data_IF_038471057836
#
_entry.id   IF_038471057836
#
_cell.length_a   1.000
_cell.length_b   1.000
_cell.length_c   1.000
_cell.angle_alpha   90.00
_cell.angle_beta   90.00
_cell.angle_gamma   90.00
#
_symmetry.space_group_name_H-M   'P 1'
#
loop_
_entity.id
_entity.type
_entity.pdbx_description
1 polymer ?
#
# COMPACT_ATOMS: atom_id res chain seq x y z
N UNK A 1 3.02 5.32 -14.41
CA UNK A 1 0.81 4.87 -14.44
C UNK A 1 0.76 5.52 -12.58
N UNK A 2 -1.04 5.49 -12.51
CA UNK A 2 -1.32 5.69 -11.09
C UNK A 2 -1.54 4.14 -10.65
N UNK A 3 -0.72 4.23 -9.46
CA UNK A 3 -1.51 2.91 -8.50
C UNK A 3 -1.57 3.94 -6.94
N UNK A 4 -2.68 2.72 -6.61
CA UNK A 4 -3.22 3.11 -5.13
C UNK A 4 -2.43 2.23 -4.34
N UNK A 5 -2.36 2.78 -3.03
CA UNK A 5 -1.50 1.62 -2.11
C UNK A 5 -2.14 1.85 -0.82
N UNK A 6 -3.74 0.42 -0.62
CA UNK A 6 -4.38 0.55 0.77
C UNK A 6 -3.22 -0.11 1.88
N UNK A 7 -3.36 0.84 2.82
CA UNK A 7 -2.40 0.81 4.18
C UNK A 7 -2.90 1.37 5.36
N UNK A 8 -2.40 1.29 6.44
CA UNK A 8 -2.84 1.80 7.72
C UNK A 8 -2.36 3.60 7.13
N UNK A 9 -3.14 4.62 8.17
CA UNK A 9 -3.23 6.36 7.91
C UNK A 9 -2.19 6.36 8.85
N UNK A 10 -0.84 6.11 9.66
CA UNK A 10 0.07 6.25 9.90
C UNK A 10 0.99 5.95 8.32
N UNK A 11 0.94 4.90 8.09
CA UNK A 11 1.90 4.67 6.91
C UNK A 11 1.76 5.72 5.98
N UNK A 12 0.44 5.88 5.58
CA UNK A 12 0.32 6.53 4.55
C UNK A 12 0.53 7.98 4.88
N UNK A 13 0.43 8.79 5.86
CA UNK A 13 1.00 9.72 6.12
C UNK A 13 2.45 9.56 6.15
N UNK A 14 3.29 8.97 6.68
CA UNK A 14 4.87 8.80 6.92
C UNK A 14 4.79 8.97 5.20
N UNK A 15 4.78 7.91 4.14
CA UNK A 15 4.67 7.66 2.76
C UNK A 15 4.67 9.54 2.46
N UNK A 16 3.35 10.18 2.56
CA UNK A 16 3.28 11.75 2.14
C UNK A 16 4.30 12.60 2.94
N UNK A 17 5.02 12.22 3.65
CA UNK A 17 5.93 12.95 4.39
C UNK A 17 7.12 12.71 4.23
N UNK A 18 7.44 11.35 2.98
CA UNK A 18 8.88 11.30 1.81
C UNK A 18 9.03 10.08 2.41
N UNK A 19 9.09 9.40 3.69
CA UNK A 19 9.34 7.71 3.83
C UNK A 19 9.09 7.20 2.83
N UNK A 20 10.32 6.06 2.75
CA UNK A 20 10.62 4.76 1.72
C UNK A 20 9.32 4.08 1.71
N UNK A 21 8.87 3.36 1.07
CA UNK A 21 7.85 1.87 0.96
C UNK A 21 9.15 0.84 1.61
N UNK A 22 8.40 0.28 2.52
CA UNK A 22 9.16 -0.66 2.95
C UNK A 22 8.61 -2.24 2.03
N UNK A 23 9.56 -3.04 1.26
CA UNK A 23 9.23 -3.76 0.33
C UNK A 23 8.78 -5.18 1.28
N UNK A 24 7.71 -5.69 0.86
CA UNK A 24 7.16 -7.25 1.56
C UNK A 24 7.99 -8.31 1.74
N UNK A 25 8.97 -8.89 2.97
CA UNK A 25 10.03 -10.25 2.38
C UNK A 25 9.23 -11.48 2.82
N UNK A 26 7.54 -10.81 2.71
CA UNK A 26 6.87 -12.49 3.55
C UNK A 26 6.83 -13.76 2.19
N UNK A 27 7.21 -14.74 2.38
CA UNK A 27 7.25 -15.56 2.04
C UNK A 27 6.08 -16.42 1.56
N UNK A 28 4.95 -15.67 1.89
CA UNK A 28 3.73 -16.28 1.54
C UNK A 28 2.86 -15.77 0.47
N UNK A 29 4.18 -14.42 0.23
CA UNK A 29 3.71 -13.61 -1.11
C UNK A 29 3.72 -14.12 -2.34
N UNK A 30 2.25 -14.29 -3.05
CA UNK A 30 2.06 -14.82 -4.14
C UNK A 30 2.85 -14.56 -5.49
N UNK A 31 3.34 -13.08 -5.15
CA UNK A 31 3.97 -12.22 -5.92
C UNK A 31 5.39 -12.26 -5.99
N UNK A 32 6.09 -12.63 -4.79
CA UNK A 32 7.30 -12.35 -4.51
C UNK A 32 7.59 -11.38 -4.03
N UNK A 33 8.26 -11.09 -3.28
CA UNK A 33 8.82 -9.85 -2.73
C UNK A 33 8.76 -8.35 -3.26
N UNK A 34 8.13 -7.60 -2.42
CA UNK A 34 7.57 -6.32 -3.70
C UNK A 34 6.77 -5.63 -2.76
N UNK A 35 6.53 -3.62 -3.67
CA UNK A 35 5.66 -3.47 -2.82
C UNK A 35 4.24 -3.40 -3.87
N UNK A 36 3.08 -3.51 -3.56
CA UNK A 36 1.81 -3.87 -4.43
C UNK A 36 1.14 -2.41 -4.40
N UNK A 37 0.76 -2.51 -5.51
CA UNK A 37 -0.34 -0.98 -6.14
C UNK A 37 -1.91 -2.00 -6.75
N UNK A 38 -2.59 -1.08 -6.66
CA UNK A 38 -3.88 -1.47 -7.15
C UNK A 38 -3.70 0.00 -8.26
N UNK A 39 -3.63 -1.20 -9.44
CA UNK A 39 -3.91 0.14 -10.83
C UNK A 39 -5.53 0.40 -10.91
N UNK A 40 -5.43 1.82 -11.26
CA UNK A 40 -6.02 2.90 -11.82
C UNK A 40 -7.57 3.50 -10.66
N UNK A 41 -8.04 2.36 -9.84
CA UNK A 41 -9.20 2.13 -8.50
C UNK A 41 -9.12 2.11 -7.31
N UNK A 42 -9.10 3.43 -6.75
CA UNK A 42 -8.59 3.71 -5.80
C UNK A 42 -9.42 3.65 -3.90
N UNK A 43 -10.16 3.36 -4.78
CA UNK A 43 -12.12 2.90 -3.71
C UNK A 43 -11.49 0.89 -3.14
N UNK A 44 -11.04 0.22 -4.71
CA UNK A 44 -10.61 -1.03 -4.55
C UNK A 44 -9.68 -0.98 -3.47
N UNK A 45 -8.34 -0.36 -3.50
CA UNK A 45 -7.47 0.04 -2.37
C UNK A 45 -8.00 0.11 -1.21
N UNK A 46 -8.81 1.28 -0.83
CA UNK A 46 -9.50 1.26 0.45
C UNK A 46 -10.36 0.07 0.93
N UNK A 47 -11.01 -0.45 -0.08
CA UNK A 47 -11.74 -1.32 0.31
C UNK A 47 -10.55 -2.73 0.95
N UNK A 48 -9.95 -2.95 0.18
CA UNK A 48 -8.78 -3.85 0.67
C UNK A 48 -8.36 -4.03 2.03
N UNK A 49 -8.45 -2.37 2.34
CA UNK A 49 -7.50 -2.14 3.86
C UNK A 49 -8.84 -2.21 4.60
N UNK A 50 -9.59 -2.01 4.27
CA UNK A 50 -10.93 -2.02 5.38
C UNK A 50 -11.06 -3.47 5.89
N UNK A 51 -11.10 -4.36 4.62
CA UNK A 51 -11.22 -5.77 4.50
C UNK A 51 -9.88 -6.32 5.75
N UNK A 52 -8.81 -5.42 5.26
CA UNK A 52 -7.78 -6.03 6.18
C UNK A 52 -7.68 -6.01 7.79
N UNK A 53 -8.41 -4.19 7.65
CA UNK A 53 -8.34 -3.85 9.50
C UNK A 53 -9.44 -5.24 9.97
N UNK A 54 -10.11 -5.77 9.34
CA UNK A 54 -11.38 -6.27 9.95
C UNK A 54 -11.17 -7.68 10.46
N UNK A 55 -9.79 -8.44 9.86
CA UNK A 55 -9.49 -9.48 9.80
C UNK A 55 -9.27 -10.14 11.17
N UNK A 56 -9.75 -11.00 11.90
CA UNK A 56 -9.66 -11.59 13.14
C UNK A 56 -8.22 -12.68 13.14
N UNK A 57 -7.58 -12.33 14.15
CA UNK A 57 -6.55 -12.82 14.36
C UNK A 57 -5.63 -11.07 14.42
N UNK A 58 -5.73 -10.31 14.51
CA UNK A 58 -5.25 -9.20 14.87
C UNK A 58 -4.79 -8.61 13.51
N UNK A 59 -5.26 -7.06 13.20
CA UNK A 59 -5.13 -6.23 11.96
C UNK A 59 -3.45 -5.50 11.65
N UNK A 60 -2.65 -5.19 11.21
CA UNK A 60 -1.76 -4.13 11.28
C UNK A 60 -2.66 -2.60 10.72
N UNK A 61 -3.50 -2.98 10.02
CA UNK A 61 -4.67 -2.13 9.73
C UNK A 61 -5.55 -1.33 10.58
N UNK A 62 -5.04 -0.30 11.32
CA UNK A 62 -5.88 0.24 12.51
C UNK A 62 -6.96 1.27 11.99
N UNK A 63 -6.73 2.44 10.85
CA UNK A 63 -6.93 3.16 10.59
C UNK A 63 -7.04 2.80 8.93
N UNK A 64 -7.99 2.29 8.05
CA UNK A 64 -7.66 2.43 6.60
C UNK A 64 -7.38 3.51 5.90
N UNK A 65 -6.31 3.51 5.01
CA UNK A 65 -5.89 4.51 4.29
C UNK A 65 -5.49 4.20 2.94
N UNK A 66 -5.90 5.18 2.42
CA UNK A 66 -5.61 4.66 0.88
C UNK A 66 -4.67 5.83 -0.11
N UNK A 67 -3.32 5.45 -0.37
CA UNK A 67 -2.65 6.23 -0.89
C UNK A 67 -2.23 6.72 -2.29
N UNK A 68 -2.42 7.41 -2.83
CA UNK A 68 -1.96 7.92 -4.76
C UNK A 68 -0.67 7.55 -5.00
N UNK A 69 0.17 6.67 -5.31
CA UNK A 69 1.11 7.10 -5.99
C UNK A 69 1.59 6.74 -7.31
N UNK A 70 2.24 7.51 -8.02
CA UNK A 70 2.62 7.86 -9.39
C UNK A 70 3.76 7.11 -9.42
N UNK A 71 3.66 5.48 -10.17
CA UNK A 71 4.65 4.83 -10.33
C UNK A 71 5.55 5.11 -12.21
N UNK A 72 6.44 5.74 -12.03
CA UNK A 72 6.91 5.42 -13.49
C UNK A 72 7.28 3.85 -14.19
N UNK A 73 7.09 4.33 -15.22
CA UNK A 73 7.10 3.03 -16.23
C UNK A 73 8.32 2.11 -16.31
N UNK A 74 9.53 2.31 -15.11
CA UNK A 74 10.86 2.19 -14.76
C UNK A 74 10.54 1.07 -13.42
N UNK A 75 9.60 1.31 -12.52
CA UNK A 75 9.27 0.51 -11.48
C UNK A 75 10.75 1.31 -10.32
N UNK A 76 10.91 2.10 -10.33
CA UNK A 76 12.01 3.22 -9.48
C UNK A 76 11.67 4.12 -9.54
N UNK A 77 11.43 4.94 -8.34
CA UNK A 77 11.40 5.27 -7.24
C UNK A 77 10.43 6.47 -6.88
N UNK A 78 9.42 6.30 -5.83
CA UNK A 78 10.27 6.92 -4.32
C UNK A 78 10.23 8.67 -4.60
N UNK A 79 9.71 9.15 -4.33
CA UNK A 79 9.91 10.71 -3.42
C UNK A 79 9.86 11.53 -4.41
N UNK A 80 9.15 12.66 -4.19
CA UNK A 80 8.61 13.80 -5.02
C UNK A 80 8.94 13.74 -6.49
#
# INVERSE_FOLDING_TARGET
>A
MLGFHGCDKSVGEALLAGEKFKQSANVYDWLGSGIYFWESDPRRGLEWAVERSKRPGGSRIKEPFVGKDATDERGQRCAP
#
